data_IF_335645062846
#
_entry.id   IF_335645062846
#
_cell.length_a   1.000
_cell.length_b   1.000
_cell.length_c   1.000
_cell.angle_alpha   90.00
_cell.angle_beta   90.00
_cell.angle_gamma   90.00
#
_symmetry.space_group_name_H-M   'P 1'
#
loop_
_entity.id
_entity.type
_entity.pdbx_description
1 polymer ?
#
# COMPACT_ATOMS: atom_id res chain seq x y z
N UNK A 1 -30.93 22.24 5.20
CA UNK A 1 -31.05 21.31 6.36
C UNK A 1 -30.26 20.00 5.43
N UNK A 2 -29.01 19.54 4.97
CA UNK A 2 -28.99 18.30 4.47
C UNK A 2 -28.79 16.98 5.56
N UNK A 3 -29.97 16.38 5.70
CA UNK A 3 -30.59 15.52 6.51
C UNK A 3 -28.70 14.76 6.45
N UNK A 4 -27.99 14.64 7.44
CA UNK A 4 -27.13 13.13 7.66
C UNK A 4 -27.61 12.12 7.97
N UNK A 5 -27.52 10.68 7.31
CA UNK A 5 -28.14 9.46 7.14
C UNK A 5 -27.37 8.99 8.40
N UNK A 6 -28.60 8.09 8.87
CA UNK A 6 -27.00 7.61 9.82
C UNK A 6 -25.90 6.82 9.94
N UNK A 7 -24.72 7.71 10.04
CA UNK A 7 -23.87 7.83 10.59
C UNK A 7 -22.85 6.12 10.64
N UNK A 8 -22.41 4.88 10.11
CA UNK A 8 -21.95 3.37 10.39
C UNK A 8 -21.13 3.92 11.72
N UNK A 9 -21.54 3.32 12.46
CA UNK A 9 -20.91 2.87 13.69
C UNK A 9 -18.97 2.86 13.69
N UNK A 10 -18.55 3.30 14.22
CA UNK A 10 -16.97 3.41 13.73
C UNK A 10 -16.65 2.21 13.85
N UNK A 11 -16.91 1.05 14.97
CA UNK A 11 -16.39 -0.47 14.86
C UNK A 11 -17.20 -1.02 13.12
N UNK A 12 -18.12 -0.55 12.82
CA UNK A 12 -18.30 -1.61 11.67
C UNK A 12 -17.78 -0.91 10.47
N UNK A 13 -17.51 0.30 10.30
CA UNK A 13 -16.08 1.28 9.34
C UNK A 13 -15.40 0.33 9.78
N UNK A 14 -14.44 0.03 10.69
CA UNK A 14 -13.24 -0.05 10.94
C UNK A 14 -13.22 -1.81 10.45
N UNK A 15 -14.10 -2.64 11.06
CA UNK A 15 -14.49 -4.16 10.32
C UNK A 15 -14.14 -4.35 8.96
N UNK A 16 -15.00 -3.23 8.51
CA UNK A 16 -14.96 -3.08 7.26
C UNK A 16 -14.03 -3.31 6.12
N UNK A 17 -13.28 -1.62 6.34
CA UNK A 17 -11.89 -1.21 5.78
C UNK A 17 -10.90 -2.38 6.08
N UNK A 18 -10.57 -2.82 7.02
CA UNK A 18 -9.72 -4.15 7.51
C UNK A 18 -10.21 -5.56 6.45
N UNK A 19 -11.13 -5.78 6.43
CA UNK A 19 -11.52 -6.71 5.76
C UNK A 19 -11.45 -7.07 3.94
N UNK A 20 -11.61 -5.14 3.53
CA UNK A 20 -11.40 -5.01 2.47
C UNK A 20 -9.85 -5.03 2.18
N UNK A 21 -8.89 -4.18 2.96
CA UNK A 21 -7.49 -4.20 3.53
C UNK A 21 -6.50 -5.43 3.31
N UNK A 22 -7.62 -6.40 4.35
CA UNK A 22 -6.37 -8.33 4.18
C UNK A 22 -7.00 -8.97 2.64
N UNK A 23 -8.17 -8.36 1.61
CA UNK A 23 -8.04 -9.02 0.77
C UNK A 23 -6.94 -8.19 -0.82
N UNK A 24 -6.57 -7.27 -0.61
CA UNK A 24 -6.01 -6.54 -1.24
C UNK A 24 -5.01 -7.06 -1.82
N UNK A 25 -3.87 -8.04 -1.40
CA UNK A 25 -2.93 -8.91 -1.76
C UNK A 25 -3.02 -9.88 -2.72
N UNK A 26 -4.31 -10.32 -2.41
CA UNK A 26 -4.75 -11.83 -3.14
C UNK A 26 -5.38 -10.62 -4.53
N UNK A 27 -6.04 -9.75 -4.77
CA UNK A 27 -6.44 -9.29 -5.61
C UNK A 27 -5.23 -8.76 -6.64
N UNK A 28 -4.02 -8.02 -5.90
CA UNK A 28 -3.04 -7.51 -6.21
C UNK A 28 -2.11 -8.36 -7.31
N UNK A 29 -2.19 -9.75 -6.55
CA UNK A 29 -1.31 -11.00 -7.03
C UNK A 29 -1.89 -11.25 -8.34
N UNK A 30 -3.34 -11.51 -8.16
CA UNK A 30 -4.42 -12.13 -9.62
C UNK A 30 -4.56 -10.85 -10.87
N UNK A 31 -4.11 -9.38 -10.51
CA UNK A 31 -4.14 -8.39 -11.19
C UNK A 31 -2.81 -8.83 -12.39
N UNK A 32 -1.62 -9.32 -11.28
CA UNK A 32 0.03 -9.47 -11.93
C UNK A 32 0.59 -10.50 -12.66
N UNK A 33 -0.51 -12.13 -12.07
CA UNK A 33 0.04 -13.25 -12.38
C UNK A 33 0.69 -13.45 -13.98
N UNK A 34 -0.41 -12.48 -14.89
CA UNK A 34 -0.25 -13.12 -16.12
C UNK A 34 0.59 -12.00 -16.85
N UNK A 35 1.03 -10.82 -16.56
CA UNK A 35 2.05 -9.90 -16.93
C UNK A 35 3.24 -10.08 -17.34
N UNK A 36 3.63 -10.56 -18.28
CA UNK A 36 5.16 -10.61 -19.11
C UNK A 36 6.29 -9.73 -18.57
N UNK A 37 7.52 -9.89 -18.56
CA UNK A 37 8.34 -9.05 -18.43
C UNK A 37 8.71 -7.78 -18.70
N UNK A 38 8.50 -7.84 -20.18
CA UNK A 38 8.24 -6.47 -20.74
C UNK A 38 7.36 -5.52 -20.20
N UNK A 39 5.94 -6.18 -20.04
CA UNK A 39 4.53 -5.23 -20.11
C UNK A 39 4.70 -4.40 -18.16
N UNK A 40 5.40 -5.58 -17.70
CA UNK A 40 5.91 -5.29 -16.38
C UNK A 40 6.50 -3.99 -16.19
N UNK A 41 6.93 -3.86 -17.35
CA UNK A 41 8.41 -2.49 -16.91
C UNK A 41 8.25 -1.35 -17.94
N UNK A 42 6.74 -1.91 -18.68
CA UNK A 42 6.07 -0.57 -19.92
C UNK A 42 5.70 0.35 -19.07
N UNK A 43 5.99 1.25 -19.11
CA UNK A 43 5.10 3.26 -18.92
C UNK A 43 4.76 3.12 -20.42
N UNK A 44 3.11 3.22 -20.18
CA UNK A 44 2.20 3.64 -21.11
C UNK A 44 2.19 4.92 -21.66
N UNK A 45 2.73 5.64 -21.19
CA UNK A 45 3.50 7.26 -21.72
C UNK A 45 4.66 7.28 -20.75
N UNK A 46 5.43 8.32 -21.15
CA UNK A 46 6.96 8.85 -20.55
C UNK A 46 6.18 9.58 -19.08
N UNK A 47 5.01 10.44 -18.88
CA UNK A 47 4.32 10.58 -18.05
C UNK A 47 3.85 9.82 -16.89
N UNK A 48 3.64 7.91 -17.35
CA UNK A 48 2.80 7.35 -16.52
C UNK A 48 3.52 6.50 -16.15
N UNK A 49 3.13 6.13 -15.02
CA UNK A 49 4.13 4.48 -14.04
C UNK A 49 3.72 3.40 -14.75
N UNK A 50 5.28 2.72 -14.72
CA UNK A 50 4.93 1.03 -14.96
C UNK A 50 4.31 0.48 -13.99
N UNK A 51 3.94 -0.56 -14.13
CA UNK A 51 3.26 -1.49 -13.11
C UNK A 51 4.66 -1.99 -11.60
N UNK A 52 5.94 -2.22 -12.52
CA UNK A 52 6.82 -1.90 -11.04
C UNK A 52 6.79 -1.10 -10.12
N UNK A 53 6.45 0.10 -11.07
CA UNK A 53 6.96 1.25 -10.21
C UNK A 53 5.84 2.12 -9.34
N UNK A 54 4.51 1.22 -9.50
CA UNK A 54 3.17 1.17 -8.85
C UNK A 54 3.24 0.23 -7.69
N UNK A 55 3.63 -0.95 -7.72
CA UNK A 55 3.65 -1.95 -6.74
C UNK A 55 4.56 -1.51 -6.17
N UNK A 56 6.19 -0.57 -6.30
CA UNK A 56 6.74 -0.63 -5.82
C UNK A 56 6.10 1.29 -4.50
N UNK A 57 5.73 1.74 -5.32
CA UNK A 57 4.87 2.98 -4.26
C UNK A 57 3.54 2.15 -3.43
N UNK A 58 2.72 1.42 -3.39
CA UNK A 58 1.91 1.05 -2.83
C UNK A 58 2.46 0.22 -1.59
N UNK A 59 3.98 -0.61 -1.68
CA UNK A 59 4.44 -0.80 -0.29
C UNK A 59 4.74 0.34 0.03
N UNK A 60 5.64 1.36 -0.76
CA UNK A 60 6.32 2.55 0.03
C UNK A 60 5.46 3.06 0.83
N UNK A 61 4.45 3.43 0.26
CA UNK A 61 3.52 4.27 1.03
C UNK A 61 2.48 2.95 2.14
N UNK A 62 2.58 1.98 2.40
CA UNK A 62 1.78 1.07 3.37
C UNK A 62 2.58 1.32 4.60
N UNK A 63 3.93 1.26 4.27
CA UNK A 63 4.91 1.14 5.04
C UNK A 63 5.40 2.33 5.76
N UNK A 64 5.93 3.57 4.65
CA UNK A 64 6.84 4.55 4.85
C UNK A 64 5.57 5.92 5.58
N UNK A 65 4.68 5.79 5.11
CA UNK A 65 3.05 6.77 4.84
C UNK A 65 2.34 6.44 6.19
N UNK A 66 1.51 5.45 5.08
CA UNK A 66 0.20 4.91 6.60
C UNK A 66 0.55 4.09 7.57
N UNK A 67 1.21 3.73 7.67
CA UNK A 67 1.54 2.77 8.53
C UNK A 67 2.04 3.54 9.22
N UNK A 68 3.44 4.46 9.14
CA UNK A 68 4.01 5.39 10.13
C UNK A 68 3.19 6.26 10.90
N UNK A 69 1.85 6.55 10.34
CA UNK A 69 0.81 7.53 10.39
C UNK A 69 0.38 7.30 11.43
N UNK A 70 -0.36 5.93 10.95
CA UNK A 70 -1.55 5.21 12.13
C UNK A 70 -0.79 4.99 13.30
N UNK A 71 0.92 4.13 13.38
CA UNK A 71 1.51 4.24 14.92
C UNK A 71 1.61 5.68 15.52
N UNK A 72 1.89 6.62 15.20
CA UNK A 72 1.96 7.68 15.59
C UNK A 72 0.49 8.40 15.99
N UNK A 73 -0.24 8.24 15.51
CA UNK A 73 -1.69 8.75 16.19
C UNK A 73 -2.35 7.41 17.75
N UNK A 74 -1.74 6.03 17.44
CA UNK A 74 -2.31 5.47 18.67
C UNK A 74 -1.09 5.39 19.59
N UNK A 75 0.00 6.09 19.56
CA UNK A 75 0.91 6.64 20.29
C UNK A 75 0.50 8.04 20.76
N UNK A 76 -0.64 9.01 20.29
CA UNK A 76 -0.54 10.36 21.09
C UNK A 76 -0.15 11.03 20.31
N UNK A 77 0.85 10.62 19.42
CA UNK A 77 1.38 11.92 19.02
C UNK A 77 0.74 12.72 17.76
N UNK A 78 0.82 14.15 17.03
CA UNK A 78 0.02 14.82 16.31
C UNK A 78 1.42 15.21 15.16
N UNK A 79 2.39 14.79 15.43
CA UNK A 79 4.10 15.47 14.30
C UNK A 79 3.97 13.89 13.01
N UNK A 80 3.73 14.34 12.07
CA UNK A 80 4.03 13.19 11.09
C UNK A 80 5.44 13.94 9.85
N UNK A 81 5.74 12.79 9.49
CA UNK A 81 6.85 13.29 8.84
C UNK A 81 6.18 13.22 7.45
N UNK A 82 7.20 13.85 6.53
CA UNK A 82 6.37 14.89 5.53
C UNK A 82 7.16 13.65 4.43
N UNK A 83 6.30 13.12 3.73
CA UNK A 83 6.08 12.10 2.42
C UNK A 83 7.07 12.72 1.11
N UNK A 84 7.60 11.96 0.80
CA UNK A 84 7.93 12.25 -0.69
C UNK A 84 8.09 10.91 -1.59
N UNK A 85 7.06 10.63 -2.38
CA UNK A 85 6.63 9.12 -3.25
C UNK A 85 7.42 9.17 -4.26
N UNK A 86 7.63 10.36 -5.29
CA UNK A 86 8.29 10.79 -6.61
C UNK A 86 9.60 10.15 -5.96
N UNK A 87 10.41 11.22 -5.09
CA UNK A 87 12.37 11.00 -4.65
C UNK A 87 12.43 9.46 -4.23
N UNK A 88 11.44 9.07 -3.82
CA UNK A 88 11.43 7.51 -3.21
C UNK A 88 11.36 6.24 -4.03
N UNK A 89 10.62 6.96 -5.19
CA UNK A 89 10.58 5.69 -6.57
C UNK A 89 11.84 5.95 -7.05
N UNK A 90 12.22 7.42 -7.68
CA UNK A 90 14.00 7.31 -7.87
C UNK A 90 15.05 6.84 -6.85
N UNK A 91 14.89 7.38 -6.47
CA UNK A 91 16.19 7.32 -5.28
C UNK A 91 16.28 5.34 -4.74
N UNK A 92 15.12 4.34 -4.92
CA UNK A 92 15.09 3.04 -4.61
C UNK A 92 15.27 2.76 -6.08
N UNK A 93 14.73 3.53 -7.42
CA UNK A 93 15.30 2.59 -8.83
C UNK A 93 13.69 2.00 -8.66
N UNK A 94 12.90 2.23 -8.16
CA UNK A 94 11.35 1.65 -8.46
C UNK A 94 11.51 1.02 -9.94
N UNK A 95 11.89 1.49 -11.23
CA UNK A 95 11.81 0.97 -12.32
C UNK A 95 12.42 -0.46 -13.04
N UNK A 96 13.41 -0.33 -12.32
CA UNK A 96 14.18 -1.51 -12.12
C UNK A 96 14.36 -2.99 -10.90
N UNK A 97 13.54 -2.76 -10.33
CA UNK A 97 13.07 -3.89 -9.20
C UNK A 97 13.02 -5.57 -9.56
N UNK A 98 13.49 -5.85 -9.57
CA UNK A 98 13.14 -7.35 -9.55
C UNK A 98 11.81 -7.64 -8.88
N UNK A 99 10.85 -8.37 -9.41
CA UNK A 99 9.86 -8.80 -9.47
C UNK A 99 9.55 -9.08 -7.97
N UNK A 100 10.16 -9.98 -7.11
CA UNK A 100 10.40 -10.43 -5.99
C UNK A 100 10.32 -9.47 -5.38
N UNK A 101 11.38 -8.31 -5.27
CA UNK A 101 11.79 -7.03 -4.00
C UNK A 101 10.59 -6.17 -4.41
N UNK A 102 10.27 -6.10 -5.82
CA UNK A 102 9.14 -5.00 -5.82
C UNK A 102 7.83 -5.42 -4.70
N UNK A 103 7.58 -6.42 -4.43
CA UNK A 103 6.23 -7.09 -3.61
C UNK A 103 6.77 -6.86 -2.10
N UNK A 104 8.30 -6.72 -1.92
CA UNK A 104 8.47 -6.74 -0.49
C UNK A 104 9.14 -8.00 -0.34
N UNK A 105 9.99 -8.23 0.21
CA UNK A 105 10.95 -9.55 0.65
C UNK A 105 9.33 -10.82 1.48
N UNK A 106 9.48 -11.99 1.22
CA UNK A 106 8.56 -12.92 2.22
C UNK A 106 8.32 -12.83 3.24
N UNK A 107 9.25 -12.20 4.56
CA UNK A 107 9.30 -11.48 5.29
C UNK A 107 8.43 -10.57 5.87
N UNK A 108 8.03 -9.79 4.51
CA UNK A 108 6.89 -8.38 4.92
C UNK A 108 6.45 -8.71 3.61
N UNK A 109 5.75 -10.46 4.06
CA UNK A 109 4.21 -10.17 3.28
C UNK A 109 3.01 -8.91 3.80
N UNK A 110 2.76 -8.66 2.49
CA UNK A 110 1.23 -7.95 2.74
C UNK A 110 0.39 -8.70 3.86
N UNK A 111 0.08 -9.94 4.04
CA UNK A 111 -0.01 -11.22 4.98
C UNK A 111 0.64 -10.80 6.95
N UNK A 112 1.58 -9.94 6.77
CA UNK A 112 2.13 -9.81 7.74
C UNK A 112 1.78 -8.04 8.03
N UNK A 113 1.49 -7.45 7.09
CA UNK A 113 1.10 -6.03 7.63
C UNK A 113 -0.35 -6.07 7.75
N UNK A 114 -1.32 -6.83 6.77
CA UNK A 114 -2.55 -6.79 6.71
C UNK A 114 -3.30 -7.81 7.60
N UNK A 115 -2.73 -9.07 7.83
CA UNK A 115 -3.16 -10.02 7.61
C UNK A 115 -3.07 -10.39 9.73
N UNK A 116 -4.36 -11.38 10.63
CA UNK A 116 -4.93 -11.13 11.54
C UNK A 116 -3.67 -11.32 12.78
N UNK A 117 -2.93 -11.40 12.93
CA UNK A 117 -1.91 -12.05 13.29
C UNK A 117 -0.63 -11.31 13.98
N UNK A 118 -0.82 -9.96 13.61
CA UNK A 118 0.58 -9.00 13.68
C UNK A 118 -0.06 -7.42 13.45
N UNK A 119 -0.48 -6.67 14.20
CA UNK A 119 -0.94 -5.09 14.15
C UNK A 119 -1.90 -4.48 13.68
N UNK A 120 -3.14 -3.95 14.02
CA UNK A 120 -3.02 -2.96 14.96
C UNK A 120 -3.75 -3.18 16.11
N UNK A 121 -3.63 -3.36 17.16
CA UNK A 121 -4.96 -3.30 18.58
C UNK A 121 -3.41 -3.35 19.79
#
# INVERSE_FOLDING_TARGET
MIASGPMREPCDVLSSVRRELARFPAVLEALLKDLDAATWRARPTPAEWAPVEIVCHLRDEEVEDFGARIKIVLEGGAAFSPIDPERWAAERRNARAPLGDALGPAEVTWAEIIGPSRMIV
#
